data_IF_526522963798
#
_entry.id   IF_526522963798
#
_cell.length_a   1.000
_cell.length_b   1.000
_cell.length_c   1.000
_cell.angle_alpha   90.00
_cell.angle_beta   90.00
_cell.angle_gamma   90.00
#
_symmetry.space_group_name_H-M   'P 1'
#
loop_
_entity.id
_entity.type
_entity.pdbx_description
1 polymer ?
#
# COMPACT_ATOMS: atom_id res chain seq x y z
N UNK A 1 0.64 -32.88 9.25
CA UNK A 1 1.77 -32.91 7.93
C UNK A 1 0.94 -32.63 6.97
N UNK A 2 1.52 -32.21 6.18
CA UNK A 2 0.93 -31.49 4.82
C UNK A 2 1.90 -30.68 4.02
N UNK A 3 3.18 -30.99 3.46
CA UNK A 3 4.01 -30.92 2.73
C UNK A 3 3.58 -31.76 1.38
N UNK A 4 3.16 -31.31 0.08
CA UNK A 4 3.23 -31.42 -1.23
C UNK A 4 2.99 -30.52 -1.47
N UNK A 5 3.60 -29.90 -2.99
CA UNK A 5 4.75 -30.05 -3.54
C UNK A 5 4.89 -29.13 -5.10
N UNK A 6 6.29 -28.96 -4.66
CA UNK A 6 6.79 -27.98 -5.82
C UNK A 6 6.99 -28.30 -7.03
N UNK A 7 6.24 -27.69 -7.89
CA UNK A 7 6.26 -27.90 -9.51
C UNK A 7 6.90 -27.10 -9.60
N UNK A 8 8.53 -27.00 -9.65
CA UNK A 8 9.36 -25.95 -10.88
C UNK A 8 9.34 -26.27 -11.75
N UNK A 9 8.48 -25.25 -12.73
CA UNK A 9 8.25 -25.01 -14.22
C UNK A 9 9.33 -24.52 -14.72
N UNK A 10 10.07 -24.63 -15.74
CA UNK A 10 11.29 -24.36 -16.04
C UNK A 10 11.56 -23.56 -16.69
N UNK A 11 10.59 -22.02 -16.25
CA UNK A 11 10.48 -20.61 -16.76
C UNK A 11 11.26 -19.86 -15.67
N UNK A 12 11.41 -19.54 -14.51
CA UNK A 12 11.64 -18.63 -14.07
C UNK A 12 10.47 -18.10 -13.09
N UNK A 13 9.17 -18.57 -13.18
CA UNK A 13 8.30 -18.35 -12.13
C UNK A 13 7.96 -19.46 -10.75
N UNK A 14 8.07 -18.47 -10.04
CA UNK A 14 8.12 -19.71 -8.63
C UNK A 14 6.54 -19.42 -8.43
N UNK A 15 5.27 -20.15 -8.98
CA UNK A 15 3.87 -19.81 -8.45
C UNK A 15 3.55 -20.35 -6.57
N UNK A 16 3.76 -19.55 -5.49
CA UNK A 16 3.15 -19.84 -4.31
C UNK A 16 2.03 -19.75 -3.92
N UNK A 17 1.11 -20.74 -3.74
CA UNK A 17 -0.30 -20.70 -3.50
C UNK A 17 -0.49 -21.27 -2.13
N UNK A 18 -0.46 -20.04 -1.44
CA UNK A 18 -1.08 -19.94 0.08
C UNK A 18 -2.29 -19.32 0.21
N UNK A 19 -3.53 -20.08 0.42
CA UNK A 19 -5.07 -19.77 0.86
C UNK A 19 -4.43 -19.51 2.32
N UNK A 20 -5.03 -18.24 2.85
CA UNK A 20 -4.99 -17.80 4.41
C UNK A 20 -6.74 -17.95 4.71
N UNK A 21 -6.94 -18.56 6.03
CA UNK A 21 -8.28 -18.35 6.32
C UNK A 21 -8.88 -16.76 5.98
N UNK A 22 -10.08 -16.19 5.17
CA UNK A 22 -9.94 -15.22 4.77
C UNK A 22 -10.12 -14.96 3.85
N UNK A 23 -9.87 -15.00 2.48
CA UNK A 23 -10.35 -15.42 1.19
C UNK A 23 -9.82 -14.05 0.36
N UNK A 24 -8.33 -13.69 0.70
CA UNK A 24 -7.45 -13.02 -0.08
C UNK A 24 -6.68 -14.36 -0.85
N UNK A 25 -6.93 -14.55 -2.64
CA UNK A 25 -6.20 -15.05 -3.35
C UNK A 25 -5.14 -14.32 -3.80
N UNK A 26 -4.32 -14.17 -3.35
CA UNK A 26 -2.74 -13.68 -4.24
C UNK A 26 -2.08 -14.71 -5.22
N UNK A 27 -2.40 -14.03 -6.50
CA UNK A 27 -1.86 -15.13 -7.97
C UNK A 27 -0.66 -14.77 -8.30
N UNK A 28 0.55 -15.45 -7.38
CA UNK A 28 2.06 -14.56 -7.65
C UNK A 28 2.31 -16.05 -9.21
N UNK A 29 2.01 -15.16 -10.43
CA UNK A 29 3.03 -15.58 -11.44
C UNK A 29 3.29 -14.26 -12.22
N UNK A 30 4.90 -14.33 -12.38
CA UNK A 30 5.63 -13.35 -13.65
C UNK A 30 5.40 -11.97 -12.82
N UNK A 31 5.74 -11.85 -11.48
CA UNK A 31 6.07 -10.44 -10.32
C UNK A 31 7.48 -10.30 -10.36
N UNK A 32 7.96 -8.79 -10.72
CA UNK A 32 9.26 -8.90 -10.40
C UNK A 32 8.95 -8.69 -9.04
N UNK A 33 10.50 -8.61 -8.59
CA UNK A 33 11.26 -8.49 -7.40
C UNK A 33 10.34 -7.09 -6.49
N UNK A 34 10.56 -5.94 -7.39
CA UNK A 34 9.60 -4.69 -7.13
C UNK A 34 8.50 -4.79 -7.02
N UNK A 35 7.14 -5.18 -8.13
CA UNK A 35 6.31 -5.50 -7.50
C UNK A 35 5.90 -6.54 -6.75
N UNK A 36 6.82 -7.75 -6.25
CA UNK A 36 6.30 -8.11 -4.95
C UNK A 36 6.59 -7.43 -3.70
N UNK A 37 7.49 -6.50 -3.96
CA UNK A 37 7.72 -5.71 -2.75
C UNK A 37 7.43 -4.51 -2.57
N UNK A 38 6.48 -3.70 -3.45
CA UNK A 38 4.96 -2.81 -3.24
C UNK A 38 4.50 -3.63 -2.50
N UNK A 39 3.50 -4.72 -3.29
CA UNK A 39 2.78 -5.39 -2.54
C UNK A 39 2.60 -5.61 -1.20
N UNK A 40 3.88 -6.17 -0.89
CA UNK A 40 3.99 -6.75 0.73
C UNK A 40 4.15 -5.44 1.59
N UNK A 41 4.70 -4.09 0.78
CA UNK A 41 4.53 -3.13 1.70
C UNK A 41 3.07 -2.38 1.92
N UNK A 42 2.14 -2.32 1.15
CA UNK A 42 0.48 -2.24 0.80
C UNK A 42 -0.19 -3.10 1.36
N UNK A 43 0.19 -4.26 2.05
CA UNK A 43 -0.44 -5.31 2.74
C UNK A 43 0.13 -5.00 4.27
N UNK A 44 0.86 -4.24 4.38
CA UNK A 44 1.84 -3.69 5.71
C UNK A 44 1.23 -2.16 5.71
N UNK A 45 0.84 -1.98 5.26
CA UNK A 45 -0.17 -0.36 5.16
C UNK A 45 -1.67 -0.30 5.67
N UNK A 46 -1.88 -1.61 5.91
CA UNK A 46 -3.54 -2.03 5.60
C UNK A 46 -3.12 -2.44 7.46
N UNK A 47 -2.13 -3.39 7.39
CA UNK A 47 -1.94 -3.31 8.60
C UNK A 47 -1.14 -2.12 10.17
N UNK A 48 -0.79 -0.97 8.98
CA UNK A 48 -0.75 0.09 10.10
C UNK A 48 -2.35 0.81 9.86
N UNK A 49 -2.64 0.73 9.44
CA UNK A 49 -3.98 1.63 9.30
C UNK A 49 -4.91 1.31 10.82
N UNK A 50 -5.04 -0.51 10.72
CA UNK A 50 -6.00 -0.80 11.55
C UNK A 50 -5.12 -1.15 12.95
N UNK A 51 -3.57 -0.87 13.54
CA UNK A 51 -3.01 -1.24 14.49
C UNK A 51 -2.57 -0.15 14.58
N UNK A 52 -1.78 0.64 14.00
CA UNK A 52 -1.06 1.58 14.22
C UNK A 52 -1.16 2.87 14.28
N UNK A 53 -1.74 3.26 13.58
CA UNK A 53 -2.98 4.64 13.22
C UNK A 53 -3.69 4.78 14.29
N UNK A 54 -3.65 6.14 15.25
CA UNK A 54 -4.68 6.31 16.09
C UNK A 54 -6.07 6.47 15.19
N UNK A 55 -7.16 6.60 15.98
CA UNK A 55 -8.45 6.83 15.62
C UNK A 55 -8.11 8.15 15.03
N UNK A 56 -8.01 9.19 15.73
CA UNK A 56 -7.99 10.42 14.76
C UNK A 56 -7.53 10.54 13.45
N UNK A 57 -6.39 9.84 13.67
CA UNK A 57 -5.25 10.35 11.91
C UNK A 57 -6.04 9.52 11.15
N UNK A 58 -6.63 8.29 11.41
CA UNK A 58 -7.14 7.25 9.96
C UNK A 58 -8.53 8.31 10.26
N UNK A 59 -9.15 8.60 10.82
CA UNK A 59 -10.43 9.59 10.53
C UNK A 59 -10.35 10.62 10.00
N UNK A 60 -9.03 11.38 9.90
CA UNK A 60 -8.40 12.76 9.20
C UNK A 60 -8.50 11.96 7.61
N UNK A 61 -7.35 11.14 7.29
CA UNK A 61 -6.88 10.78 6.17
C UNK A 61 -8.34 10.21 5.90
N UNK A 62 -9.12 9.55 5.91
CA UNK A 62 -10.09 9.07 5.59
C UNK A 62 -11.44 10.47 5.53
N UNK A 63 -11.47 11.23 5.57
CA UNK A 63 -11.75 12.20 5.53
C UNK A 63 -11.68 13.05 4.43
N UNK A 64 -10.10 13.09 4.06
CA UNK A 64 -9.68 13.24 2.44
C UNK A 64 -10.01 12.80 1.56
N UNK A 65 -10.58 11.40 1.49
CA UNK A 65 -11.43 10.52 0.17
C UNK A 65 -12.12 10.95 -0.77
N UNK A 66 -11.82 11.35 -2.01
CA UNK A 66 -12.46 11.54 -2.82
C UNK A 66 -12.17 11.02 -4.32
N UNK A 67 -13.44 11.79 -5.51
CA UNK A 67 -12.82 10.96 -6.74
C UNK A 67 -12.10 11.87 -7.58
N UNK A 68 -11.22 12.58 -7.17
CA UNK A 68 -10.53 13.52 -7.79
C UNK A 68 -9.35 12.59 -7.88
N UNK A 69 -8.68 12.53 -9.67
CA UNK A 69 -7.46 11.49 -9.25
C UNK A 69 -6.15 12.17 -8.98
N UNK A 70 -6.08 13.23 -9.17
CA UNK A 70 -5.30 14.25 -8.85
C UNK A 70 -4.54 14.35 -7.08
N UNK A 71 -5.60 13.67 -6.17
CA UNK A 71 -5.53 13.17 -4.86
C UNK A 71 -5.50 12.02 -4.79
N UNK A 72 -5.12 11.59 -5.70
CA UNK A 72 -4.69 9.42 -5.23
C UNK A 72 -3.31 9.32 -6.16
N UNK A 73 -2.88 8.31 -5.61
CA UNK A 73 -1.76 7.57 -5.58
C UNK A 73 -1.86 7.01 -6.67
N UNK A 74 -2.82 5.91 -6.82
CA UNK A 74 -3.04 5.21 -8.56
C UNK A 74 -4.33 5.20 -8.71
N UNK A 75 -4.66 4.39 -9.99
CA UNK A 75 -6.20 4.29 -10.10
C UNK A 75 -7.00 3.78 -8.99
N UNK A 76 -5.39 2.31 -8.42
CA UNK A 76 -6.28 1.47 -7.39
C UNK A 76 -6.70 2.42 -5.85
N UNK A 77 -5.87 3.27 -5.90
CA UNK A 77 -6.05 3.91 -4.50
C UNK A 77 -7.67 4.73 -4.44
N UNK A 78 -8.38 4.85 -5.27
CA UNK A 78 -9.68 5.62 -5.88
C UNK A 78 -11.10 4.80 -5.35
N UNK A 79 -10.18 3.53 -5.03
CA UNK A 79 -11.33 1.97 -4.89
C UNK A 79 -12.00 1.92 -3.55
N UNK A 80 -11.26 2.39 -2.84
CA UNK A 80 -11.87 2.71 -0.94
C UNK A 80 -11.19 3.85 -0.10
N UNK A 81 -10.64 4.54 1.12
CA UNK A 81 -10.26 5.25 1.43
C UNK A 81 -8.94 4.07 2.65
N UNK A 82 -9.18 2.64 2.79
CA UNK A 82 -8.14 1.67 3.09
C UNK A 82 -7.24 1.88 2.25
N UNK A 83 -7.53 1.81 0.51
CA UNK A 83 -6.60 1.29 -0.47
C UNK A 83 -6.36 2.62 -0.98
N UNK A 84 -6.94 3.24 -0.38
CA UNK A 84 -6.26 5.05 -0.24
C UNK A 84 -4.86 5.06 0.48
N UNK A 85 -5.26 4.78 1.99
CA UNK A 85 -4.25 5.11 2.75
C UNK A 85 -2.66 3.93 2.75
N UNK A 86 -3.13 2.26 2.18
CA UNK A 86 -2.19 1.30 1.75
C UNK A 86 -1.62 1.65 0.66
N UNK A 87 -1.90 2.32 -0.42
CA UNK A 87 -1.29 2.41 -1.49
C UNK A 87 -0.80 3.86 -1.44
N UNK A 88 -0.76 4.86 -0.58
CA UNK A 88 -0.01 5.82 -0.60
C UNK A 88 1.09 5.61 0.45
N UNK A 89 0.99 4.88 1.47
CA UNK A 89 1.99 4.26 2.25
C UNK A 89 2.70 3.63 1.41
N UNK A 90 2.73 2.62 0.38
CA UNK A 90 3.29 2.16 -0.10
C UNK A 90 4.49 2.74 -0.97
N UNK A 91 3.67 3.95 -1.51
CA UNK A 91 3.85 4.93 -2.46
C UNK A 91 5.13 5.40 -1.77
N UNK A 92 4.79 6.08 -0.59
CA UNK A 92 5.86 6.94 0.51
C UNK A 92 7.10 6.20 0.60
N UNK A 93 6.89 5.28 1.06
CA UNK A 93 8.38 3.84 1.58
C UNK A 93 9.08 3.54 0.22
N UNK A 94 8.51 3.32 -1.36
CA UNK A 94 9.15 2.81 -2.31
C UNK A 94 9.31 4.22 -2.94
N UNK A 95 8.86 4.86 -3.27
CA UNK A 95 9.23 6.05 -4.27
C UNK A 95 9.12 7.25 -3.80
N UNK A 96 9.53 7.76 -2.40
CA UNK A 96 9.08 9.14 -1.33
C UNK A 96 9.37 10.39 -2.66
N UNK A 97 10.35 10.36 -3.12
CA UNK A 97 10.72 12.10 -3.92
C UNK A 97 9.73 11.87 -5.22
N UNK A 98 9.43 11.00 -5.88
CA UNK A 98 8.67 11.20 -6.86
C UNK A 98 6.97 11.85 -6.31
N UNK A 99 6.77 10.86 -4.80
CA UNK A 99 5.29 11.30 -4.84
C UNK A 99 5.34 12.79 -4.30
N UNK A 100 6.52 13.10 -3.49
CA UNK A 100 6.28 14.26 -3.04
C UNK A 100 6.34 15.68 -4.03
N UNK A 101 7.02 15.31 -4.86
CA UNK A 101 6.85 16.14 -6.41
C UNK A 101 5.58 16.28 -6.90
N UNK A 102 4.07 14.87 -7.13
CA UNK A 102 3.56 15.34 -7.04
C UNK A 102 2.28 16.01 -6.18
N UNK A 103 2.80 15.78 -5.18
CA UNK A 103 2.05 16.15 -3.77
C UNK A 103 2.21 17.75 -3.87
N UNK A 104 3.77 18.54 -4.20
CA UNK A 104 3.59 19.79 -4.50
C UNK A 104 2.40 20.54 -5.06
N UNK A 105 1.83 19.69 -5.90
CA UNK A 105 0.13 20.46 -6.51
C UNK A 105 -1.22 20.21 -6.27
N UNK A 106 -1.00 19.55 -5.47
CA UNK A 106 -1.82 18.74 -4.20
C UNK A 106 -1.80 18.72 -2.97
N UNK A 107 -2.86 19.86 -2.15
CA UNK A 107 -2.64 20.15 -0.86
C UNK A 107 -3.48 18.69 -0.31
N UNK A 108 -4.52 17.97 -0.53
CA UNK A 108 -4.77 16.86 -0.27
C UNK A 108 -3.94 15.82 -0.05
N UNK A 109 -3.50 15.62 -1.23
CA UNK A 109 -2.50 14.66 -1.48
C UNK A 109 -1.18 14.51 -0.68
N UNK A 110 -0.56 16.18 -0.08
CA UNK A 110 0.39 16.10 0.85
C UNK A 110 0.11 16.02 2.30
N UNK A 111 -1.22 16.27 2.66
CA UNK A 111 -1.77 16.15 3.67
C UNK A 111 -1.87 14.73 4.19
N UNK A 112 -2.38 13.88 2.55
CA UNK A 112 -1.99 12.66 3.21
C UNK A 112 -0.69 11.69 3.70
N UNK A 113 -0.28 12.30 2.93
CA UNK A 113 1.46 11.72 2.80
C UNK A 113 2.04 12.45 4.63
N UNK A 114 1.84 14.18 5.30
CA UNK A 114 1.64 14.43 6.26
C UNK A 114 1.06 13.48 7.56
N UNK A 115 0.14 12.72 7.25
CA UNK A 115 -0.37 12.07 8.48
C UNK A 115 -0.18 10.47 8.11
N UNK A 116 0.76 9.92 7.43
CA UNK A 116 1.60 8.94 7.27
C UNK A 116 2.85 8.95 7.87
N UNK A 117 3.48 10.09 7.65
CA UNK A 117 4.72 10.74 8.29
C UNK A 117 4.37 10.71 9.96
N UNK A 118 3.52 11.09 10.15
CA UNK A 118 2.85 11.43 11.65
C UNK A 118 2.54 9.91 12.43
N UNK A 119 2.16 9.01 11.58
CA UNK A 119 2.10 7.58 12.17
C UNK A 119 2.91 7.16 12.15
N UNK A 120 4.07 7.12 11.44
CA UNK A 120 5.62 6.90 11.18
C UNK A 120 6.65 7.53 12.63
N UNK A 121 5.98 8.59 13.36
CA UNK A 121 6.78 9.30 14.09
C UNK A 121 8.05 10.53 13.33
N UNK A 122 7.55 10.59 12.00
CA UNK A 122 8.48 11.30 10.99
C UNK A 122 8.45 12.46 11.29
N UNK A 123 8.92 13.47 12.16
CA UNK A 123 9.06 14.85 12.25
C UNK A 123 10.21 15.60 11.38
N UNK A 124 9.40 16.44 10.46
CA UNK A 124 10.16 17.53 9.68
C UNK A 124 10.97 18.28 10.21
N UNK A 125 12.07 18.31 10.53
CA UNK A 125 12.93 19.14 11.00
C UNK A 125 13.26 20.22 10.46
#
# INVERSE_FOLDING_TARGET
AGIREIVAANTGALGLTRILPGGGEIFISNISGEMFRYALIHEIGHTVDFYVADHGLRQEFYSLFDRNPNNHVTAYSMTSPAEDFAETFAQYLTNRDALLARAANSPVLMRKIEIIEEILGISRG
#
